data_IF_382261273840
#
_entry.id   IF_382261273840
#
_cell.length_a   1.000
_cell.length_b   1.000
_cell.length_c   1.000
_cell.angle_alpha   90.00
_cell.angle_beta   90.00
_cell.angle_gamma   90.00
#
_symmetry.space_group_name_H-M   'P 1'
#
loop_
_entity.id
_entity.type
_entity.pdbx_description
1 polymer ?
#
# COMPACT_ATOMS: atom_id res chain seq x y z
N UNK A 1 8.81 6.40 19.04
CA UNK A 1 8.71 6.72 16.97
C UNK A 1 8.46 5.68 16.49
N UNK A 2 7.65 5.57 15.41
CA UNK A 2 7.12 4.25 14.78
C UNK A 2 7.93 4.95 13.27
N UNK A 3 8.78 4.06 12.90
CA UNK A 3 8.82 4.18 11.40
C UNK A 3 7.80 4.39 10.40
N UNK A 4 7.92 5.20 9.18
CA UNK A 4 7.35 5.19 8.00
C UNK A 4 7.92 4.39 6.70
N UNK A 5 7.15 3.41 5.85
CA UNK A 5 7.48 2.54 4.83
C UNK A 5 6.84 3.62 3.87
N UNK A 6 7.62 3.94 2.94
CA UNK A 6 7.70 4.74 1.55
C UNK A 6 8.14 3.78 0.61
N UNK A 7 6.51 3.43 -0.13
CA UNK A 7 5.95 2.82 -0.97
C UNK A 7 5.99 3.91 -2.85
N UNK A 8 6.93 3.10 -3.35
CA UNK A 8 7.18 3.86 -5.16
C UNK A 8 6.11 3.19 -5.97
N UNK A 9 4.89 3.86 -6.09
CA UNK A 9 3.93 2.72 -6.69
C UNK A 9 3.35 3.64 -7.99
N UNK A 10 4.22 4.48 -8.38
CA UNK A 10 3.60 5.13 -9.32
C UNK A 10 4.49 4.41 -10.85
N UNK A 11 4.67 3.32 -11.29
CA UNK A 11 5.39 2.65 -12.10
C UNK A 11 3.93 1.86 -13.22
N UNK A 12 3.22 2.44 -14.06
CA UNK A 12 3.21 1.66 -15.08
C UNK A 12 3.42 0.24 -15.45
N UNK A 13 2.84 -1.04 -15.48
CA UNK A 13 3.04 -1.60 -15.86
C UNK A 13 2.96 -2.11 -17.87
N UNK A 14 3.81 -1.34 -18.51
CA UNK A 14 3.39 -1.79 -19.91
C UNK A 14 3.64 -3.00 -20.72
N UNK A 15 4.44 -4.19 -19.70
CA UNK A 15 4.00 -5.76 -19.83
C UNK A 15 3.23 -5.92 -19.50
N UNK A 16 1.84 -5.62 -18.25
CA UNK A 16 0.64 -6.26 -17.72
C UNK A 16 -0.15 -5.62 -18.07
N UNK A 17 -0.32 -4.23 -19.08
CA UNK A 17 -1.38 -3.84 -19.67
C UNK A 17 -2.53 -3.01 -18.69
N UNK A 18 -2.24 -2.96 -17.10
CA UNK A 18 -2.73 -2.23 -16.13
C UNK A 18 -2.59 -2.16 -14.43
N UNK A 19 -2.37 -2.13 -13.68
CA UNK A 19 -1.97 -1.75 -12.29
C UNK A 19 -1.21 -2.97 -11.98
N UNK A 20 0.23 -3.28 -11.83
CA UNK A 20 0.78 -4.35 -10.94
C UNK A 20 0.85 -4.64 -9.94
N UNK A 21 0.54 -3.67 -9.24
CA UNK A 21 0.67 -3.78 -7.64
C UNK A 21 -0.60 -4.40 -7.36
N UNK A 22 -1.81 -4.27 -7.76
CA UNK A 22 -2.95 -5.05 -7.78
C UNK A 22 -2.96 -6.75 -7.70
N UNK A 23 -2.65 -6.96 -8.85
CA UNK A 23 -1.78 -8.77 -9.32
C UNK A 23 -1.61 -9.68 -8.18
N UNK A 24 -2.60 -10.51 -7.95
CA UNK A 24 -1.96 -11.58 -7.13
C UNK A 24 -1.16 -12.31 -7.10
N UNK A 25 -0.09 -12.65 -6.06
CA UNK A 25 1.31 -13.06 -6.26
C UNK A 25 1.21 -14.34 -5.19
N UNK A 26 0.48 -14.39 -3.92
CA UNK A 26 0.31 -15.29 -3.14
C UNK A 26 -1.22 -16.44 -3.34
N UNK A 27 -0.94 -17.31 -2.59
CA UNK A 27 -1.56 -18.79 -2.84
C UNK A 27 -3.44 -18.31 -2.64
N UNK A 28 -3.32 -17.53 -1.94
CA UNK A 28 -4.79 -16.90 -1.67
C UNK A 28 -5.44 -15.93 -2.98
N UNK A 29 -4.51 -15.05 -3.36
CA UNK A 29 -4.96 -13.98 -3.79
C UNK A 29 -4.09 -12.57 -3.38
N UNK A 30 -3.16 -12.96 -2.72
CA UNK A 30 -2.60 -12.03 -2.11
C UNK A 30 -1.86 -11.36 -2.52
N UNK A 31 -1.82 -9.53 -2.88
CA UNK A 31 -0.63 -9.01 -3.65
C UNK A 31 0.83 -8.94 -2.81
N UNK A 32 1.73 -8.34 -3.57
CA UNK A 32 2.93 -7.47 -2.93
C UNK A 32 2.67 -6.55 -1.86
N UNK A 33 1.30 -5.63 -2.04
CA UNK A 33 1.31 -4.77 -0.92
C UNK A 33 0.67 -5.43 0.54
N UNK A 34 0.06 -6.59 0.12
CA UNK A 34 -0.41 -7.34 1.54
C UNK A 34 0.73 -7.43 2.17
N UNK A 35 1.92 -8.22 1.73
CA UNK A 35 3.06 -8.66 2.37
C UNK A 35 3.65 -7.65 2.39
N UNK A 36 3.68 -6.48 1.90
CA UNK A 36 4.22 -5.36 2.38
C UNK A 36 3.78 -4.39 3.82
N UNK A 37 2.52 -4.22 4.15
CA UNK A 37 1.59 -4.23 5.11
C UNK A 37 1.98 -5.13 6.22
N UNK A 38 1.84 -6.36 6.36
CA UNK A 38 2.11 -7.59 7.09
C UNK A 38 3.40 -7.46 7.49
N UNK A 39 4.27 -7.27 7.21
CA UNK A 39 5.74 -7.25 7.42
C UNK A 39 6.10 -5.73 8.20
N UNK A 40 5.73 -4.58 7.33
CA UNK A 40 5.66 -3.19 7.64
C UNK A 40 5.21 -3.27 9.58
N UNK A 41 4.00 -3.88 9.67
CA UNK A 41 3.13 -4.01 11.17
C UNK A 41 3.98 -4.50 12.03
N UNK A 42 4.54 -5.82 11.53
CA UNK A 42 5.22 -6.96 12.18
C UNK A 42 6.39 -6.04 12.90
N UNK A 43 7.64 -5.25 11.95
CA UNK A 43 8.74 -4.81 12.07
C UNK A 43 7.97 -3.07 12.99
N UNK A 44 7.19 -2.88 13.32
CA UNK A 44 6.70 -2.16 14.36
C UNK A 44 6.51 -0.59 13.68
N UNK A 45 6.05 -0.94 12.26
CA UNK A 45 6.05 0.37 11.21
C UNK A 45 4.89 1.28 11.94
N UNK A 46 4.41 2.52 11.90
CA UNK A 46 3.09 3.00 11.81
C UNK A 46 2.43 3.71 11.04
N UNK A 47 3.09 3.85 10.05
CA UNK A 47 2.75 4.86 8.46
C UNK A 47 2.96 4.58 7.52
N UNK A 48 2.45 3.77 6.18
CA UNK A 48 3.05 4.24 4.80
C UNK A 48 2.42 4.89 4.36
N UNK A 49 3.70 5.59 3.04
CA UNK A 49 3.20 6.45 2.53
C UNK A 49 3.56 6.18 1.12
N UNK A 50 2.60 6.25 0.01
CA UNK A 50 2.74 6.26 -0.75
C UNK A 50 3.20 7.13 -2.05
N UNK A 51 3.63 6.52 -2.73
CA UNK A 51 4.19 7.55 -4.05
C UNK A 51 3.31 6.92 -5.58
N UNK A 52 2.84 7.82 -6.07
CA UNK A 52 1.63 7.45 -7.11
C UNK A 52 1.16 8.29 -8.09
N UNK A 53 1.29 8.15 -9.15
CA UNK A 53 -0.06 9.18 -10.21
C UNK A 53 -0.83 9.84 -9.94
N UNK A 54 -0.85 11.34 -10.23
CA UNK A 54 -2.07 11.65 -10.04
C UNK A 54 -3.45 11.09 -10.52
N UNK A 55 -3.39 10.65 -11.56
CA UNK A 55 -4.63 9.73 -12.35
C UNK A 55 -5.01 8.83 -11.81
N UNK A 56 -4.06 8.38 -10.99
CA UNK A 56 -4.10 6.69 -9.86
C UNK A 56 -4.80 7.13 -8.99
N UNK A 57 -4.59 8.55 -8.80
CA UNK A 57 -4.55 8.65 -7.01
C UNK A 57 -5.85 8.19 -6.48
N UNK A 58 -7.02 8.50 -6.95
CA UNK A 58 -8.47 8.01 -6.78
C UNK A 58 -8.89 6.62 -6.06
N UNK A 59 -8.37 6.12 -7.55
CA UNK A 59 -8.64 4.65 -7.15
C UNK A 59 -7.65 3.98 -6.17
N UNK A 60 -6.38 4.24 -6.24
CA UNK A 60 -6.01 3.71 -5.37
C UNK A 60 -5.80 4.10 -4.01
N UNK A 61 -6.12 5.52 -3.52
CA UNK A 61 -7.03 5.70 -2.49
C UNK A 61 -8.38 5.03 -1.83
N UNK A 62 -9.31 4.86 -2.83
CA UNK A 62 -10.32 3.75 -2.48
C UNK A 62 -9.52 1.69 -1.90
N UNK A 63 -9.02 2.01 -3.79
CA UNK A 63 -8.77 0.17 -3.04
C UNK A 63 -7.84 0.11 -1.50
N UNK A 64 -7.28 1.11 -1.10
CA UNK A 64 -6.11 0.80 0.28
C UNK A 64 -7.16 1.11 1.61
N UNK A 65 -8.63 1.84 1.44
CA UNK A 65 -9.35 2.35 2.36
C UNK A 65 -10.19 1.02 2.36
N UNK A 66 -10.47 -0.05 0.81
CA UNK A 66 -11.18 -0.54 1.07
C UNK A 66 -10.68 -2.21 2.14
N UNK A 67 -9.50 -2.14 1.64
CA UNK A 67 -8.90 -3.68 1.75
C UNK A 67 -8.10 -3.45 3.40
N UNK A 68 -7.03 -2.20 3.83
CA UNK A 68 -6.90 -2.15 4.79
C UNK A 68 -7.47 -1.16 6.07
N UNK A 69 -8.21 -0.34 5.71
CA UNK A 69 -8.61 0.70 7.06
C UNK A 69 -8.84 0.12 8.31
N UNK A 70 -9.21 -1.60 8.48
CA UNK A 70 -8.99 -2.16 9.87
C UNK A 70 -8.10 -2.59 10.30
N UNK A 71 -6.36 -2.47 9.89
CA UNK A 71 -5.90 -2.87 9.58
C UNK A 71 -4.83 -1.85 11.00
N UNK A 72 -4.22 -2.52 12.60
CA UNK A 72 -3.82 -1.91 13.29
C UNK A 72 -2.37 -2.23 13.12
N UNK A 73 -1.57 -1.47 14.13
CA UNK A 73 -0.15 -1.77 14.61
C UNK A 73 -0.17 -2.70 16.16
N UNK A 74 0.61 -3.86 15.90
CA UNK A 74 0.82 -4.16 17.31
C UNK A 74 0.52 -3.36 19.01
N UNK A 75 0.74 -2.31 18.75
CA UNK A 75 -0.19 -1.32 19.72
C UNK A 75 -1.68 -1.37 19.68
N UNK A 76 -2.29 -1.91 18.73
CA UNK A 76 -3.76 -1.19 18.74
C UNK A 76 -3.90 -0.05 18.31
N UNK A 77 -2.97 0.63 17.76
CA UNK A 77 -3.22 2.12 17.09
C UNK A 77 -3.62 1.58 15.92
N UNK A 78 -4.48 2.40 15.04
CA UNK A 78 -4.72 1.86 13.55
C UNK A 78 -3.71 2.31 12.99
N UNK A 79 -3.06 1.82 11.82
CA UNK A 79 -1.81 1.79 10.77
C UNK A 79 -2.44 3.21 9.68
N UNK A 80 -1.43 4.52 9.40
CA UNK A 80 -1.37 5.50 9.29
C UNK A 80 -1.34 5.03 7.32
N UNK A 81 -2.53 5.79 6.58
CA UNK A 81 -1.77 5.65 5.84
C UNK A 81 -1.68 6.96 4.98
N UNK A 82 -0.53 7.69 3.93
CA UNK A 82 -0.68 8.90 3.22
C UNK A 82 0.32 8.47 2.14
N UNK A 83 -0.46 9.78 0.79
CA UNK A 83 -0.57 9.65 -0.30
C UNK A 83 0.08 10.82 -1.02
N UNK A 84 1.52 10.44 -1.37
CA UNK A 84 1.95 11.71 -2.10
C UNK A 84 1.81 11.68 -3.83
N UNK A 85 1.26 12.47 -4.34
CA UNK A 85 1.56 12.24 -5.82
C UNK A 85 2.84 12.62 -6.35
N UNK A 86 3.23 12.23 -7.74
CA UNK A 86 4.23 12.89 -8.97
C UNK A 86 4.05 12.75 -10.05
N UNK A 87 4.53 13.91 -10.89
CA UNK A 87 3.88 14.23 -12.39
C UNK A 87 4.40 12.70 -13.10
#
# INVERSE_FOLDING_TARGET
MKPTLLVLAAGMGSRYGGLKQIDPLGPSGETIIDYSIYDAVRAGFGKIVYIVRDYFLDAFKEAVAQKYSHVTCPDGEPLQFEFVTQE
#
